data_IF_612272291850
#
_entry.id   IF_612272291850
#
_cell.length_a   1.000
_cell.length_b   1.000
_cell.length_c   1.000
_cell.angle_alpha   90.00
_cell.angle_beta   90.00
_cell.angle_gamma   90.00
#
_symmetry.space_group_name_H-M   'P 1'
#
loop_
_entity.id
_entity.type
_entity.pdbx_description
1 polymer ?
#
# COMPACT_ATOMS: atom_id res chain seq x y z
N UNK A 1 19.06 19.08 -6.58
CA UNK A 1 18.71 18.13 -5.93
C UNK A 1 18.92 16.62 -7.17
N UNK A 2 19.84 15.92 -5.89
CA UNK A 2 20.49 14.78 -6.66
C UNK A 2 19.05 13.71 -7.25
N UNK A 3 18.44 13.46 -8.79
CA UNK A 3 17.79 12.95 -9.23
C UNK A 3 17.54 11.09 -8.90
N UNK A 4 19.26 10.79 -8.32
CA UNK A 4 19.08 9.16 -8.00
C UNK A 4 18.53 8.61 -7.15
N UNK A 5 17.95 7.77 -6.68
CA UNK A 5 17.01 7.40 -5.54
C UNK A 5 17.82 6.76 -4.43
N UNK A 6 17.49 7.69 -3.26
CA UNK A 6 18.03 7.81 -2.00
C UNK A 6 18.94 6.34 -2.08
N UNK A 7 18.46 4.74 -1.75
CA UNK A 7 18.64 3.71 -1.36
C UNK A 7 20.26 3.66 -2.13
N UNK A 8 20.41 4.27 -3.69
CA UNK A 8 21.90 4.24 -4.28
C UNK A 8 23.08 5.06 -3.48
N UNK A 9 22.44 5.23 -2.07
CA UNK A 9 23.90 5.92 -1.20
C UNK A 9 24.32 4.63 -0.07
N UNK A 10 22.90 3.99 -0.09
CA UNK A 10 23.55 3.16 1.32
C UNK A 10 24.86 1.88 0.70
N UNK A 11 25.35 0.72 1.70
CA UNK A 11 25.94 -0.07 1.48
C UNK A 11 25.59 -0.99 2.27
N UNK A 12 24.39 -1.34 2.15
CA UNK A 12 23.84 -2.58 2.87
C UNK A 12 24.73 -4.00 3.28
N UNK A 13 24.73 -4.27 4.31
CA UNK A 13 25.00 -6.15 4.41
C UNK A 13 23.81 -6.82 3.97
N UNK A 14 22.78 -6.18 4.79
CA UNK A 14 21.23 -7.02 4.44
C UNK A 14 20.47 -5.95 3.87
N UNK A 15 19.91 -6.39 2.44
CA UNK A 15 18.80 -5.47 2.33
C UNK A 15 17.61 -6.36 2.10
N UNK A 16 16.49 -5.82 1.72
CA UNK A 16 15.36 -6.26 1.38
C UNK A 16 14.40 -5.90 0.43
N UNK A 17 14.26 -6.66 -0.53
CA UNK A 17 13.29 -6.11 -2.00
C UNK A 17 11.74 -7.25 -1.48
N UNK A 18 11.08 -6.02 -1.65
CA UNK A 18 9.55 -6.55 -1.11
C UNK A 18 8.64 -6.51 -2.25
N UNK A 19 9.09 -5.70 -3.56
CA UNK A 19 8.21 -5.92 -5.04
C UNK A 19 9.33 -4.77 -5.76
N UNK A 20 9.09 -4.90 -7.06
CA UNK A 20 9.11 -3.93 -8.21
C UNK A 20 8.00 -3.71 -8.84
N UNK A 21 7.12 -2.61 -8.31
CA UNK A 21 6.11 -1.97 -8.91
C UNK A 21 6.35 -0.45 -9.56
N UNK A 22 5.76 -0.43 -10.73
CA UNK A 22 6.28 0.57 -11.64
C UNK A 22 5.41 2.02 -10.76
N UNK A 23 6.60 3.02 -10.12
CA UNK A 23 6.12 4.24 -9.45
C UNK A 23 6.90 5.49 -9.87
N UNK A 24 6.72 6.71 -9.53
CA UNK A 24 8.08 7.55 -10.05
C UNK A 24 7.82 7.92 -11.57
N UNK A 25 7.49 7.77 -12.03
CA UNK A 25 7.48 7.69 -13.82
C UNK A 25 7.84 9.24 -14.44
N UNK A 26 7.52 10.64 -13.70
CA UNK A 26 8.44 11.73 -13.35
C UNK A 26 10.21 11.97 -13.51
N UNK A 27 10.74 10.89 -12.95
CA UNK A 27 12.08 10.99 -12.21
C UNK A 27 12.34 9.18 -13.44
N UNK A 28 11.80 8.29 -13.41
CA UNK A 28 11.66 6.68 -14.30
C UNK A 28 10.38 6.68 -15.31
N UNK A 29 10.53 7.15 -16.68
CA UNK A 29 10.15 7.30 -17.60
C UNK A 29 9.56 6.09 -17.97
N UNK A 30 10.31 5.28 -17.88
CA UNK A 30 10.43 4.04 -18.43
C UNK A 30 10.32 3.07 -17.45
N UNK A 31 9.75 1.40 -17.69
CA UNK A 31 9.75 0.83 -16.35
C UNK A 31 10.70 -0.20 -16.29
N UNK A 32 11.52 -0.07 -17.61
CA UNK A 32 13.22 -0.75 -17.45
C UNK A 32 14.07 0.13 -17.10
N UNK A 33 13.96 1.71 -16.91
CA UNK A 33 14.87 2.41 -16.25
C UNK A 33 14.46 2.16 -14.79
N UNK A 34 13.33 2.11 -14.15
CA UNK A 34 12.86 1.74 -12.79
C UNK A 34 13.53 0.05 -12.37
N UNK A 35 13.69 -0.98 -12.64
CA UNK A 35 14.19 -1.88 -13.20
C UNK A 35 15.66 -2.04 -12.57
N UNK A 36 15.98 -1.34 -13.74
CA UNK A 36 17.56 -1.06 -13.81
C UNK A 36 18.20 -0.34 -12.02
N UNK A 37 17.23 0.58 -11.36
CA UNK A 37 17.39 1.07 -10.02
C UNK A 37 18.11 0.06 -9.31
N UNK A 38 16.98 -1.26 -9.38
CA UNK A 38 16.55 -1.80 -8.47
C UNK A 38 18.06 -2.91 -8.72
N UNK A 39 18.24 -3.58 -10.15
CA UNK A 39 19.98 -4.04 -10.18
C UNK A 39 21.24 -3.44 -9.53
N UNK A 40 21.43 -1.71 -10.51
CA UNK A 40 22.37 -1.41 -9.44
C UNK A 40 22.23 -1.46 -7.69
N UNK A 41 21.28 -1.44 -6.99
CA UNK A 41 21.27 -1.10 -5.86
C UNK A 41 21.39 -2.43 -5.01
N UNK A 42 20.95 -3.68 -5.64
CA UNK A 42 21.49 -5.16 -5.30
C UNK A 42 23.12 -5.43 -5.95
N UNK A 43 23.51 -4.32 -6.40
CA UNK A 43 25.15 -4.80 -6.94
C UNK A 43 26.28 -3.67 -5.56
N UNK A 44 25.48 -3.12 -4.96
CA UNK A 44 26.07 -2.34 -3.87
C UNK A 44 25.67 -2.89 -2.50
N UNK A 45 25.38 -4.27 -2.64
CA UNK A 45 25.53 -4.93 -1.32
C UNK A 45 26.39 -5.52 -1.00
N UNK A 46 26.95 -5.46 0.01
CA UNK A 46 27.93 -5.64 0.63
C UNK A 46 28.25 -6.96 0.42
N UNK A 47 29.67 -7.59 -0.34
CA UNK A 47 29.66 -9.60 -0.63
C UNK A 47 29.74 -10.38 0.05
N UNK A 48 29.70 -9.94 1.51
CA UNK A 48 29.66 -11.01 2.70
C UNK A 48 28.29 -10.83 3.24
N UNK A 49 27.13 -9.94 2.24
CA UNK A 49 25.93 -9.46 2.98
C UNK A 49 24.82 -10.54 2.44
N UNK A 50 23.56 -10.27 2.35
CA UNK A 50 22.22 -10.71 1.55
C UNK A 50 21.62 -9.93 1.31
N UNK A 51 20.28 -10.22 0.72
CA UNK A 51 19.32 -10.27 -0.01
C UNK A 51 18.65 -10.48 0.17
N UNK A 52 17.62 -10.29 1.12
CA UNK A 52 16.23 -10.91 1.15
C UNK A 52 15.17 -10.24 0.28
N UNK A 53 14.48 -10.88 -0.69
CA UNK A 53 13.91 -10.85 -1.77
C UNK A 53 12.09 -11.35 -2.05
N UNK A 54 11.27 -10.89 -1.97
CA UNK A 54 9.54 -11.67 -2.33
C UNK A 54 9.55 -12.46 -3.43
N UNK A 55 9.66 -13.86 -3.34
CA UNK A 55 9.89 -15.12 -4.07
C UNK A 55 8.59 -14.54 -5.43
N UNK A 56 7.25 -14.30 -4.91
CA UNK A 56 6.45 -14.33 -5.99
C UNK A 56 6.23 -12.77 -6.71
N UNK A 57 7.21 -12.26 -6.86
CA UNK A 57 7.60 -10.97 -7.44
C UNK A 57 8.23 -11.63 -8.98
N UNK A 58 8.18 -11.54 -10.25
CA UNK A 58 8.79 -12.21 -11.07
C UNK A 58 9.69 -11.19 -11.69
N UNK A 59 9.54 -9.65 -11.67
CA UNK A 59 10.90 -9.12 -11.61
C UNK A 59 11.58 -8.77 -11.00
N UNK A 60 11.52 -9.29 -9.20
CA UNK A 60 12.64 -9.69 -8.40
C UNK A 60 13.14 -11.25 -9.01
N UNK A 61 12.05 -11.85 -9.32
CA UNK A 61 12.71 -13.08 -9.60
C UNK A 61 14.12 -12.99 -10.87
N UNK A 62 13.64 -12.54 -11.68
CA UNK A 62 14.66 -11.91 -12.72
C UNK A 62 15.68 -11.36 -12.40
N UNK A 63 15.70 -9.93 -11.78
CA UNK A 63 16.83 -9.58 -11.07
C UNK A 63 17.59 -10.00 -10.27
N UNK A 64 17.27 -11.17 -9.85
CA UNK A 64 17.77 -11.91 -8.44
C UNK A 64 18.82 -13.42 -9.54
N UNK A 65 18.20 -14.47 -10.16
CA UNK A 65 18.90 -15.15 -11.17
C UNK A 65 20.35 -14.72 -12.15
N UNK A 66 20.31 -13.05 -11.95
CA UNK A 66 21.25 -12.32 -12.81
C UNK A 66 22.47 -12.57 -12.27
N UNK A 67 22.01 -12.12 -10.41
CA UNK A 67 22.84 -11.97 -9.07
C UNK A 67 23.58 -13.26 -8.52
N UNK A 68 24.51 -14.14 -9.65
CA UNK A 68 25.24 -15.00 -8.49
C UNK A 68 26.16 -15.23 -7.61
N UNK A 69 26.80 -13.93 -7.54
CA UNK A 69 27.79 -13.68 -6.52
C UNK A 69 27.21 -13.61 -4.56
N UNK A 70 26.13 -13.48 -4.63
CA UNK A 70 25.32 -12.44 -3.34
C UNK A 70 24.64 -13.59 -2.91
N UNK A 71 24.33 -13.76 -1.22
CA UNK A 71 23.96 -14.89 -0.71
C UNK A 71 22.11 -14.40 -0.83
N UNK A 72 21.66 -15.09 -1.59
CA UNK A 72 19.58 -14.29 -1.94
C UNK A 72 19.04 -15.63 -1.13
N UNK A 73 18.45 -14.64 -0.36
CA UNK A 73 17.30 -15.19 0.86
C UNK A 73 15.74 -15.42 -0.09
N UNK A 74 14.58 -15.97 -1.04
CA UNK A 74 13.34 -15.73 -1.08
C UNK A 74 12.93 -16.15 -0.09
N UNK A 75 11.59 -15.16 -0.02
CA UNK A 75 10.51 -15.58 1.29
C UNK A 75 9.42 -15.53 0.18
N UNK A 76 8.33 -15.69 1.28
CA UNK A 76 6.86 -16.02 0.96
C UNK A 76 5.71 -15.05 2.08
N UNK A 77 4.56 -14.57 1.64
CA UNK A 77 3.42 -14.41 2.79
C UNK A 77 3.74 -15.25 3.66
N UNK A 78 3.20 -14.65 5.04
CA UNK A 78 3.26 -15.61 6.00
C UNK A 78 2.22 -16.41 5.86
N UNK A 79 1.68 -17.75 5.71
CA UNK A 79 0.08 -18.29 6.52
C UNK A 79 -0.46 -17.37 7.24
N UNK A 80 -1.59 -16.80 7.49
CA UNK A 80 -2.36 -16.42 8.04
C UNK A 80 -4.20 -16.90 8.23
N UNK A 81 -4.34 -16.25 9.37
CA UNK A 81 -5.91 -16.34 9.03
C UNK A 81 -7.02 -15.24 10.21
N UNK A 82 -7.94 -14.71 9.83
CA UNK A 82 -8.75 -13.80 10.60
C UNK A 82 -9.00 -14.40 11.50
N UNK A 83 -9.43 -14.52 12.69
CA UNK A 83 -9.70 -15.13 14.01
C UNK A 83 -10.41 -13.93 14.88
N UNK A 84 -11.58 -12.96 14.45
CA UNK A 84 -12.36 -11.77 15.26
C UNK A 84 -11.74 -10.78 14.91
N UNK A 85 -10.82 -10.43 15.99
CA UNK A 85 -10.00 -8.52 16.07
C UNK A 85 -8.81 -9.05 15.53
N UNK A 86 -8.80 -10.10 15.57
CA UNK A 86 -7.19 -10.56 15.43
C UNK A 86 -7.01 -11.41 13.67
N UNK A 87 -5.28 -11.50 13.42
CA UNK A 87 -4.59 -12.29 12.61
C UNK A 87 -3.57 -13.48 13.34
N UNK A 88 -4.37 -14.43 13.14
CA UNK A 88 -3.55 -15.90 13.34
C UNK A 88 -2.44 -15.80 11.95
N UNK A 89 -1.49 -16.04 12.52
CA UNK A 89 0.08 -16.20 12.03
C UNK A 89 0.20 -17.82 11.77
N UNK A 90 0.45 -18.46 11.45
CA UNK A 90 0.87 -19.81 11.03
C UNK A 90 2.57 -20.20 10.77
N UNK A 91 3.36 -20.23 11.19
CA UNK A 91 4.69 -20.91 11.07
C UNK A 91 5.12 -21.98 11.87
N UNK A 92 5.48 -22.99 10.85
CA UNK A 92 5.70 -23.69 11.23
C UNK A 92 4.47 -25.18 12.06
N UNK A 93 5.34 -25.15 13.66
CA UNK A 93 4.27 -25.63 14.82
C UNK A 93 3.83 -24.71 15.40
N UNK A 94 4.12 -23.51 15.40
CA UNK A 94 3.52 -22.39 16.20
C UNK A 94 2.82 -21.60 15.68
N UNK A 95 1.92 -20.84 16.36
CA UNK A 95 0.59 -19.53 16.13
C UNK A 95 1.11 -18.36 16.54
N UNK A 96 0.71 -17.27 16.09
CA UNK A 96 0.95 -16.31 16.61
C UNK A 96 0.15 -14.83 16.42
N UNK A 97 -0.38 -13.83 17.12
CA UNK A 97 -0.96 -13.17 17.20
C UNK A 97 -0.89 -12.12 16.71
N UNK A 98 -1.41 -11.12 15.86
CA UNK A 98 -1.50 -9.59 15.50
C UNK A 98 -2.48 -9.20 15.23
N UNK A 99 -2.06 -7.45 15.05
CA UNK A 99 -3.49 -6.68 14.83
C UNK A 99 -3.63 -6.31 13.41
N UNK A 100 -2.57 -6.72 12.64
CA UNK A 100 -2.31 -6.67 11.20
C UNK A 100 -2.93 -7.43 10.66
N UNK A 101 -3.34 -6.77 9.32
CA UNK A 101 -3.88 -7.88 8.27
C UNK A 101 -3.84 -7.48 7.19
N UNK A 102 -4.06 -8.67 5.87
CA UNK A 102 -3.97 -8.64 4.36
C UNK A 102 -2.36 -8.89 4.15
N UNK A 103 -2.59 -9.41 3.34
CA UNK A 103 -1.19 -10.46 2.53
C UNK A 103 -0.12 -9.13 2.12
N UNK A 104 -0.42 -7.76 1.77
CA UNK A 104 1.00 -6.95 2.03
C UNK A 104 1.66 -7.33 3.34
N UNK A 105 0.58 -6.98 4.65
CA UNK A 105 1.41 -7.18 6.16
C UNK A 105 1.98 -8.31 6.20
N UNK A 106 1.58 -9.55 5.74
CA UNK A 106 2.01 -10.47 6.06
C UNK A 106 3.23 -10.97 5.02
N UNK A 107 3.24 -10.30 4.14
CA UNK A 107 4.96 -10.09 3.49
C UNK A 107 5.55 -9.26 4.26
N UNK A 108 5.73 -8.57 4.50
CA UNK A 108 6.55 -7.01 5.35
C UNK A 108 6.62 -7.87 6.69
N UNK A 109 5.89 -8.40 7.33
CA UNK A 109 5.87 -8.90 8.54
C UNK A 109 7.06 -10.37 8.51
N UNK A 110 6.92 -11.17 7.61
CA UNK A 110 8.25 -12.12 7.32
C UNK A 110 9.58 -11.62 6.90
N UNK A 111 9.22 -10.58 6.17
CA UNK A 111 10.71 -10.01 5.81
C UNK A 111 11.51 -9.55 6.42
N UNK A 112 10.47 -8.67 7.39
CA UNK A 112 10.97 -8.05 8.61
C UNK A 112 11.90 -9.35 9.69
N UNK A 113 10.97 -10.47 9.83
CA UNK A 113 11.24 -11.49 10.70
C UNK A 113 12.71 -11.98 10.15
N UNK A 114 12.64 -11.98 9.05
CA UNK A 114 13.71 -12.95 8.28
C UNK A 114 15.22 -11.71 8.66
N UNK A 115 14.89 -10.50 8.52
CA UNK A 115 16.31 -9.37 9.39
C UNK A 115 16.35 -9.52 10.16
N UNK A 116 16.01 -10.15 11.69
CA UNK A 116 15.84 -9.97 12.52
C UNK A 116 16.48 -11.11 12.85
N UNK A 117 16.06 -12.14 12.12
CA UNK A 117 16.61 -13.64 12.71
C UNK A 117 18.38 -13.21 12.09
N UNK A 118 18.71 -12.78 10.64
CA UNK A 118 20.09 -12.19 10.55
C UNK A 118 20.63 -11.66 11.69
N UNK A 119 20.10 -10.95 12.06
CA UNK A 119 20.83 -10.02 13.37
C UNK A 119 21.18 -10.76 14.72
N UNK A 120 20.39 -11.82 15.02
CA UNK A 120 20.36 -12.91 15.76
C UNK A 120 19.02 -12.71 16.83
N UNK A 121 18.43 -12.03 16.45
CA UNK A 121 16.77 -11.58 16.95
C UNK A 121 16.02 -13.62 16.43
N UNK A 122 15.47 -14.05 17.37
CA UNK A 122 15.11 -14.97 17.18
C UNK A 122 13.23 -15.36 17.06
N UNK A 123 12.73 -16.27 16.17
CA UNK A 123 11.12 -15.87 16.25
C UNK A 123 10.44 -15.16 17.08
N UNK A 124 10.97 -16.09 18.09
CA UNK A 124 9.70 -16.02 19.44
C UNK A 124 10.07 -14.45 20.15
N UNK A 125 11.26 -13.64 20.12
CA UNK A 125 11.64 -12.64 20.05
C UNK A 125 10.93 -11.70 19.45
N UNK A 126 10.99 -12.04 17.82
CA UNK A 126 10.07 -11.03 17.11
C UNK A 126 8.97 -10.95 17.59
N UNK A 127 8.15 -12.16 17.48
CA UNK A 127 6.64 -12.00 17.53
C UNK A 127 6.00 -11.72 18.82
N UNK A 128 6.79 -11.44 19.89
CA UNK A 128 6.67 -11.22 21.04
C UNK A 128 6.45 -9.64 21.14
N UNK A 129 7.38 -9.38 20.32
CA UNK A 129 7.61 -7.26 19.55
C UNK A 129 6.52 -7.40 19.00
N UNK A 130 6.36 -8.46 17.94
CA UNK A 130 4.98 -7.81 17.09
C UNK A 130 3.98 -7.58 17.27
N UNK A 131 3.66 -8.63 18.98
CA UNK A 131 2.70 -8.41 18.82
C UNK A 131 1.92 -7.43 19.79
N UNK A 132 2.96 -6.16 19.62
CA UNK A 132 2.63 -5.11 20.85
C UNK A 132 2.69 -3.87 19.29
N UNK A 133 2.79 -4.29 18.52
CA UNK A 133 2.87 -3.51 17.52
C UNK A 133 1.54 -2.86 16.97
N UNK A 134 1.17 -1.97 16.71
CA UNK A 134 -0.03 -1.10 16.60
C UNK A 134 -0.15 -0.89 14.83
N UNK A 135 1.03 -1.00 14.06
CA UNK A 135 1.18 -0.71 13.33
C UNK A 135 1.90 0.93 12.82
N UNK A 136 2.08 1.77 11.44
CA UNK A 136 3.09 2.52 11.21
C UNK A 136 1.39 2.89 10.99
N UNK A 137 1.75 4.59 11.02
CA UNK A 137 0.89 5.93 10.59
C UNK A 137 0.48 5.83 8.80
N UNK A 138 -0.67 6.32 9.08
CA UNK A 138 -1.26 6.37 7.83
C UNK A 138 -0.53 4.66 7.02
N UNK A 139 -0.70 3.06 7.47
CA UNK A 139 -0.63 2.46 6.43
C UNK A 139 -1.60 0.95 7.57
N UNK A 140 -2.79 1.28 6.52
CA UNK A 140 -4.13 0.27 6.87
C UNK A 140 -4.32 0.91 8.58
N UNK A 141 -4.43 2.34 8.82
CA UNK A 141 -4.47 2.81 10.35
C UNK A 141 -5.71 3.06 10.69
N UNK A 142 -6.21 2.30 11.35
CA UNK A 142 -7.72 2.57 12.40
C UNK A 142 -7.73 3.47 12.74
N UNK A 143 -9.18 4.49 12.40
CA UNK A 143 -9.27 5.86 12.69
C UNK A 143 -10.46 5.61 13.66
N UNK A 144 -11.28 5.32 13.34
CA UNK A 144 -12.53 4.70 14.44
C UNK A 144 -12.81 3.40 13.86
N UNK A 145 -13.72 2.45 14.93
CA UNK A 145 -14.80 1.65 14.72
C UNK A 145 -16.23 1.36 15.82
N UNK A 146 -16.66 0.53 15.00
CA UNK A 146 -17.99 0.76 16.02
C UNK A 146 -18.19 -0.77 15.75
N UNK A 147 -19.41 -1.47 16.41
CA UNK A 147 -20.10 -3.01 15.69
C UNK A 147 -20.33 -2.97 14.27
N UNK A 148 -20.57 -2.05 14.00
CA UNK A 148 -21.31 -2.26 12.27
C UNK A 148 -19.81 -1.35 11.47
N UNK A 149 -19.18 -0.70 11.67
CA UNK A 149 -18.79 0.50 10.58
C UNK A 149 -17.00 0.65 10.84
N UNK A 150 -15.62 0.40 10.12
CA UNK A 150 -14.70 1.12 10.63
C UNK A 150 -13.86 1.51 9.54
N UNK A 151 -13.58 2.45 9.90
CA UNK A 151 -12.51 3.59 9.64
C UNK A 151 -11.23 3.38 9.28
N UNK A 152 -10.55 3.61 8.24
CA UNK A 152 -9.24 3.19 7.83
C UNK A 152 -8.82 3.98 6.99
N UNK A 153 -7.20 4.76 7.15
CA UNK A 153 -6.75 5.41 6.45
C UNK A 153 -5.19 4.92 5.86
N UNK A 154 -4.91 5.39 4.42
CA UNK A 154 -3.75 4.39 4.05
C UNK A 154 -3.12 5.44 3.32
N UNK A 155 -1.63 5.08 3.03
CA UNK A 155 -0.88 6.03 2.22
C UNK A 155 -0.69 5.33 0.80
N UNK A 156 -1.35 4.41 0.63
CA UNK A 156 -1.44 3.87 -0.30
C UNK A 156 -1.85 5.08 -1.81
N UNK A 157 -1.12 5.41 -2.53
CA UNK A 157 -1.16 5.82 -4.25
C UNK A 157 -1.17 5.27 -5.37
N UNK A 158 -0.35 4.05 -5.58
CA UNK A 158 -0.17 3.42 -6.40
C UNK A 158 -1.05 2.40 -6.70
N UNK A 159 -1.39 2.01 -8.39
CA UNK A 159 -2.12 0.83 -8.28
C UNK A 159 -2.00 -0.57 -7.53
N UNK A 160 -0.62 -1.14 -7.77
CA UNK A 160 -0.48 -2.17 -6.61
C UNK A 160 -0.89 -2.17 -5.14
N UNK A 161 -0.40 -0.63 -4.80
CA UNK A 161 -0.78 -0.64 -3.34
C UNK A 161 -2.03 -0.67 -3.32
N UNK A 162 -3.33 0.39 -3.79
CA UNK A 162 -4.47 0.48 -3.53
C UNK A 162 -5.11 -0.71 -3.93
N UNK A 163 -4.90 -1.65 -4.92
CA UNK A 163 -5.25 -3.20 -4.87
C UNK A 163 -5.29 -3.95 -3.75
N UNK A 164 -3.85 -4.04 -3.27
CA UNK A 164 -3.85 -4.95 -2.12
C UNK A 164 -3.81 -4.63 -0.63
N UNK A 165 -4.51 -2.78 -0.62
CA UNK A 165 -4.76 -2.70 0.21
C UNK A 165 -6.86 -2.68 0.37
N UNK A 166 -7.24 -2.33 -0.87
CA UNK A 166 -8.83 -2.32 -0.76
C UNK A 166 -9.15 -4.06 -1.08
N UNK A 167 -7.94 -4.92 -1.14
CA UNK A 167 -8.13 -6.06 -1.17
C UNK A 167 -8.24 -6.81 0.26
N UNK A 168 -7.25 -6.46 1.33
CA UNK A 168 -6.93 -6.44 2.65
C UNK A 168 -8.51 -6.05 3.87
N UNK A 169 -8.91 -5.24 3.19
CA UNK A 169 -10.06 -4.55 4.20
C UNK A 169 -11.23 -5.28 3.79
N UNK A 170 -11.58 -5.26 2.57
CA UNK A 170 -12.55 -6.28 1.99
C UNK A 170 -12.41 -7.72 2.99
N UNK A 171 -11.29 -8.66 2.85
CA UNK A 171 -10.98 -10.09 3.13
C UNK A 171 -11.31 -9.96 4.80
N UNK A 172 -10.54 -9.05 5.50
CA UNK A 172 -11.04 -8.40 7.11
C UNK A 172 -12.20 -8.51 6.98
N UNK A 173 -13.49 -8.06 6.96
CA UNK A 173 -14.87 -7.41 6.83
C UNK A 173 -15.22 -8.31 5.31
N UNK A 174 -15.69 -9.77 5.59
CA UNK A 174 -16.30 -9.80 3.67
C UNK A 174 -18.01 -9.90 3.90
N UNK A 175 -18.51 -9.46 4.89
CA UNK A 175 -19.69 -8.99 4.89
C UNK A 175 -20.28 -7.69 5.11
N UNK A 176 -18.99 -7.39 5.21
CA UNK A 176 -19.63 -5.46 4.93
C UNK A 176 -19.38 -4.91 3.51
N UNK A 177 -19.89 -3.76 3.49
CA UNK A 177 -19.92 -3.02 2.40
C UNK A 177 -18.49 -2.19 2.49
N UNK A 178 -18.11 -1.99 1.45
CA UNK A 178 -16.41 -1.52 1.48
C UNK A 178 -17.02 -0.22 0.57
N UNK A 179 -16.74 0.81 1.29
CA UNK A 179 -16.73 2.51 0.03
C UNK A 179 -15.06 2.65 0.43
N UNK A 180 -14.23 2.77 -0.78
CA UNK A 180 -12.59 2.89 -0.89
C UNK A 180 -12.90 4.06 -1.76
N UNK A 181 -12.00 5.17 -1.08
CA UNK A 181 -11.88 6.46 -1.83
C UNK A 181 -10.13 6.67 -1.93
N UNK A 182 -9.79 6.98 -3.44
CA UNK A 182 -8.19 7.74 -3.55
C UNK A 182 -8.22 8.58 -3.81
N UNK A 183 -7.32 9.94 -3.39
CA UNK A 183 -6.94 10.98 -3.67
C UNK A 183 -5.85 10.66 -4.66
N UNK A 184 -5.91 11.20 -6.03
CA UNK A 184 -4.42 11.03 -7.18
C UNK A 184 -4.24 12.50 -6.90
N UNK A 185 -2.95 12.86 -5.81
CA UNK A 185 -2.16 13.36 -5.62
C UNK A 185 -0.35 13.62 -6.53
N UNK A 186 -0.05 12.73 -6.31
CA UNK A 186 1.06 12.26 -6.86
C UNK A 186 1.29 12.46 -8.37
N UNK A 187 3.03 12.28 -9.03
CA UNK A 187 3.45 13.15 -10.46
C UNK A 187 2.83 12.01 -11.02
N UNK A 188 2.84 10.87 -10.43
CA UNK A 188 2.47 9.39 -11.31
C UNK A 188 1.01 9.14 -11.42
N UNK A 189 0.13 9.39 -10.40
CA UNK A 189 -1.50 9.31 -10.32
C UNK A 189 -2.18 10.87 -11.12
N UNK A 190 -1.65 11.39 -11.27
CA UNK A 190 -1.80 12.93 -11.94
C UNK A 190 -1.70 13.11 -13.89
N UNK A 191 -0.96 12.11 -13.89
CA UNK A 191 -0.36 11.75 -14.93
C UNK A 191 -1.23 11.13 -16.07
N UNK A 192 -1.56 11.28 -17.11
CA UNK A 192 -2.26 11.62 -18.34
C UNK A 192 -2.25 9.56 -18.82
N UNK A 193 -0.71 9.39 -19.38
CA UNK A 193 -0.29 8.13 -19.86
C UNK A 193 -0.07 6.87 -18.36
N UNK A 194 0.24 7.51 -17.39
CA UNK A 194 0.46 6.83 -16.16
C UNK A 194 -1.68 6.50 -15.54
N UNK A 195 -2.52 6.51 -16.22
CA UNK A 195 -3.85 6.48 -15.15
C UNK A 195 -4.34 5.07 -15.69
N UNK A 196 -3.91 4.75 -17.08
CA UNK A 196 -4.62 2.90 -17.35
C UNK A 196 -3.79 1.97 -16.36
N UNK A 197 -2.70 2.54 -15.44
CA UNK A 197 -2.48 1.24 -14.94
C UNK A 197 -3.15 0.98 -13.45
N UNK A 198 -4.13 1.73 -13.21
CA UNK A 198 -5.13 1.90 -12.26
C UNK A 198 -6.46 0.75 -12.60
N UNK A 199 -6.28 0.62 -13.58
CA UNK A 199 -7.71 -0.32 -14.24
C UNK A 199 -7.73 -1.53 -12.82
N UNK A 200 -8.96 -1.42 -12.91
CA UNK A 200 -9.68 -2.27 -11.70
C UNK A 200 -8.40 -2.59 -10.30
N UNK A 201 -7.90 -1.52 -10.20
CA UNK A 201 -7.22 -1.75 -8.81
C UNK A 201 -8.40 -1.55 -7.73
N UNK A 202 -9.64 -1.06 -7.89
CA UNK A 202 -10.45 -0.71 -6.88
C UNK A 202 -11.82 -1.81 -6.56
N UNK A 203 -11.72 -2.81 -7.70
CA UNK A 203 -12.55 -3.91 -7.90
C UNK A 203 -13.15 -4.68 -6.93
N UNK A 204 -12.60 -4.74 -5.45
CA UNK A 204 -13.04 -4.71 -4.21
C UNK A 204 -13.82 -4.24 -3.59
N UNK A 205 -13.83 -3.09 -3.94
CA UNK A 205 -14.78 -2.20 -3.38
C UNK A 205 -16.38 -2.13 -3.81
N UNK A 206 -17.25 -2.10 -2.70
CA UNK A 206 -18.74 -1.99 -3.60
C UNK A 206 -18.95 -0.49 -3.89
N UNK A 207 -18.10 0.67 -3.43
CA UNK A 207 -18.12 1.57 -4.00
C UNK A 207 -16.94 2.18 -3.97
N UNK A 208 -16.03 2.84 -5.56
CA UNK A 208 -15.23 3.05 -5.38
C UNK A 208 -14.76 4.64 -6.11
N UNK A 209 -14.29 5.79 -5.02
CA UNK A 209 -14.17 6.44 -5.57
C UNK A 209 -13.07 7.09 -5.79
N UNK A 210 -12.74 8.64 -6.79
CA UNK A 210 -11.70 8.99 -6.98
C UNK A 210 -11.39 10.32 -6.78
N UNK A 211 -10.63 11.01 -6.33
CA UNK A 211 -10.63 12.48 -6.20
C UNK A 211 -9.46 13.20 -6.24
N UNK A 212 -9.98 14.35 -7.18
CA UNK A 212 -8.14 15.19 -7.67
C UNK A 212 -8.71 16.39 -7.85
N UNK A 213 -8.04 17.39 -6.89
CA UNK A 213 -8.12 18.71 -7.30
C UNK A 213 -7.11 19.05 -8.23
N UNK A 214 -8.18 19.29 -9.53
CA UNK A 214 -7.36 20.05 -10.88
C UNK A 214 -6.07 21.65 -10.57
N UNK A 215 -6.24 22.12 -9.43
CA UNK A 215 -5.48 23.11 -9.03
C UNK A 215 -4.01 22.22 -8.90
N UNK A 216 -4.03 21.28 -7.97
CA UNK A 216 -2.58 20.59 -7.97
C UNK A 216 -2.27 20.37 -9.48
N UNK A 217 -2.67 20.28 -10.53
CA UNK A 217 -2.31 20.03 -12.04
C UNK A 217 -1.53 20.62 -12.46
N UNK A 218 -1.97 22.15 -12.17
CA UNK A 218 -1.71 23.51 -12.29
C UNK A 218 -0.49 23.73 -11.79
N UNK A 219 -0.22 23.44 -10.31
CA UNK A 219 0.87 23.72 -8.93
C UNK A 219 1.76 23.10 -9.86
N UNK A 220 1.52 21.65 -10.66
CA UNK A 220 2.79 20.87 -10.71
C UNK A 220 3.10 20.72 -11.89
N UNK A 221 2.01 21.64 -12.95
CA UNK A 221 2.78 22.08 -14.23
C UNK A 221 2.48 20.83 -15.50
N UNK A 222 1.45 20.18 -14.99
CA UNK A 222 0.91 19.13 -15.41
C UNK A 222 -0.63 19.34 -16.63
N UNK A 223 -0.86 18.48 -17.14
CA UNK A 223 -1.81 18.45 -18.24
C UNK A 223 -2.67 18.61 -17.50
N UNK A 224 -4.45 19.21 -18.00
CA UNK A 224 -5.60 18.72 -17.22
C UNK A 224 -6.33 17.50 -17.60
N UNK A 225 -6.62 16.90 -16.43
CA UNK A 225 -7.53 15.77 -16.72
C UNK A 225 -8.46 15.92 -16.30
N UNK A 226 -9.61 15.36 -17.40
CA UNK A 226 -11.03 15.53 -17.05
C UNK A 226 -11.46 14.26 -16.01
N UNK A 227 -12.80 14.46 -15.44
CA UNK A 227 -13.24 13.71 -14.37
C UNK A 227 -13.63 12.04 -15.49
N UNK A 228 -14.37 12.53 -16.48
CA UNK A 228 -14.35 10.92 -17.66
C UNK A 228 -12.40 10.32 -17.81
N UNK A 229 -12.30 11.01 -18.34
CA UNK A 229 -10.73 10.25 -19.03
C UNK A 229 -9.92 9.44 -17.02
N UNK A 230 -10.60 9.40 -16.31
CA UNK A 230 -9.78 9.45 -14.77
C UNK A 230 -11.11 7.88 -14.72
N UNK A 231 -12.36 8.69 -14.90
CA UNK A 231 -13.34 7.21 -15.10
C UNK A 231 -13.15 5.97 -15.76
N UNK A 232 -12.85 6.50 -16.54
CA UNK A 232 -12.23 5.07 -17.39
C UNK A 232 -11.09 4.84 -17.44
N UNK A 233 -10.40 5.25 -16.96
CA UNK A 233 -8.87 4.75 -16.44
C UNK A 233 -8.66 3.67 -15.26
N UNK A 234 -10.10 3.87 -14.50
CA UNK A 234 -9.78 3.16 -13.01
C UNK A 234 -11.20 1.84 -13.57
N UNK A 235 -11.91 2.19 -15.05
CA UNK A 235 -12.49 1.09 -15.11
C UNK A 235 -14.64 1.36 -15.09
N UNK A 236 -14.62 2.61 -15.43
CA UNK A 236 -16.32 3.27 -15.67
C UNK A 236 -16.56 2.50 -14.34
N UNK A 237 -16.40 2.50 -13.26
CA UNK A 237 -17.07 1.76 -11.95
C UNK A 237 -16.91 3.14 -10.96
N UNK A 238 -16.49 3.80 -11.35
CA UNK A 238 -16.02 4.83 -10.07
C UNK A 238 -16.89 5.96 -10.06
N UNK A 239 -16.71 6.66 -8.58
CA UNK A 239 -17.54 8.12 -8.51
C UNK A 239 -16.31 9.32 -8.78
N UNK A 240 -16.39 9.88 -9.62
CA UNK A 240 -15.21 10.69 -9.81
C UNK A 240 -15.28 12.37 -9.14
N UNK A 241 -15.10 12.52 -7.97
CA UNK A 241 -14.88 14.09 -7.39
C UNK A 241 -13.96 15.17 -7.72
N UNK A 242 -13.57 15.87 -8.06
CA UNK A 242 -12.84 17.51 -8.39
C UNK A 242 -13.18 18.58 -6.92
N UNK A 243 -13.96 18.35 -5.89
CA UNK A 243 -14.03 19.42 -4.85
C UNK A 243 -14.18 18.68 -3.90
N UNK A 244 -13.24 18.96 -2.72
CA UNK A 244 -13.39 18.01 -1.72
C UNK A 244 -14.50 18.54 -0.85
N UNK A 245 -15.17 19.59 -0.71
CA UNK A 245 -16.24 19.85 -0.07
C UNK A 245 -17.61 19.08 -0.61
N UNK A 246 -17.70 18.36 -2.35
CA UNK A 246 -18.45 17.37 -2.42
C UNK A 246 -18.74 16.34 -2.06
N UNK A 247 -17.14 15.66 -2.07
CA UNK A 247 -16.72 14.24 -1.42
C UNK A 247 -17.23 14.29 -0.12
N UNK A 248 -16.86 15.06 0.41
CA UNK A 248 -17.24 15.03 2.09
C UNK A 248 -18.96 15.34 2.45
N UNK A 249 -19.57 16.02 1.66
CA UNK A 249 -20.81 15.95 1.40
C UNK A 249 -21.57 14.60 1.27
N UNK A 250 -21.08 13.99 0.03
CA UNK A 250 -21.38 12.75 -0.28
C UNK A 250 -21.36 11.66 0.80
N UNK A 251 -19.83 11.67 1.16
CA UNK A 251 -19.78 10.63 2.56
C UNK A 251 -20.46 11.20 3.53
N UNK A 252 -21.13 11.93 4.14
CA UNK A 252 -21.81 12.12 5.48
C UNK A 252 -23.42 11.70 4.78
N UNK A 253 -23.54 11.58 3.94
CA UNK A 253 -24.79 10.77 3.24
C UNK A 253 -25.35 9.67 2.92
N UNK A 254 -23.56 9.25 3.00
CA UNK A 254 -23.60 7.52 2.61
C UNK A 254 -24.11 6.45 3.86
N UNK A 255 -24.84 5.51 3.87
CA UNK A 255 -25.50 4.35 4.87
C UNK A 255 -24.70 4.18 5.19
N UNK A 256 -23.45 4.12 6.83
CA UNK A 256 -22.39 3.30 7.03
C UNK A 256 -22.59 2.14 7.77
N UNK A 257 -24.09 2.14 8.09
CA UNK A 257 -24.35 0.43 8.75
C UNK A 257 -24.00 -0.38 7.78
N UNK A 258 -23.16 -1.84 8.48
CA UNK A 258 -22.63 -2.36 7.89
C UNK A 258 -21.87 -2.17 6.66
N UNK A 259 -20.94 -1.42 6.66
CA UNK A 259 -19.99 -0.52 5.45
C UNK A 259 -18.89 0.11 5.91
N UNK A 260 -18.15 -0.07 5.67
CA UNK A 260 -16.55 0.60 6.00
C UNK A 260 -16.30 1.09 4.98
N UNK A 261 -15.36 2.47 5.38
CA UNK A 261 -14.49 3.64 4.57
C UNK A 261 -13.23 3.54 4.79
N UNK A 262 -12.50 2.95 3.47
CA UNK A 262 -10.68 3.47 3.63
C UNK A 262 -11.04 4.32 2.39
N UNK A 263 -10.18 5.22 3.25
CA UNK A 263 -9.67 6.74 2.75
C UNK A 263 -7.70 6.79 2.20
N UNK A 264 -7.33 6.55 0.84
CA UNK A 264 -6.03 6.42 0.60
C UNK A 264 -5.70 7.91 -0.34
N UNK A 265 -4.29 8.29 -0.20
CA UNK A 265 -3.32 9.10 -0.22
C UNK A 265 -2.47 9.27 0.30
N UNK A 266 -1.62 9.77 -0.23
CA UNK A 266 -0.06 10.23 0.20
C UNK A 266 -0.54 11.95 0.07
N UNK A 267 -1.20 12.93 0.10
CA UNK A 267 -1.87 13.68 0.29
C UNK A 267 -2.51 13.77 1.47
N UNK A 268 -3.79 14.75 1.79
CA UNK A 268 -4.53 14.82 3.05
C UNK A 268 -6.01 14.94 2.49
N UNK A 269 -6.57 14.73 1.05
CA UNK A 269 -8.20 15.23 0.75
C UNK A 269 -8.08 16.99 0.80
N UNK A 270 -7.46 17.79 0.26
CA UNK A 270 -7.92 19.59 0.81
C UNK A 270 -7.69 19.52 2.18
N UNK A 271 -7.12 18.66 3.46
CA UNK A 271 -7.49 19.41 4.76
C UNK A 271 -8.19 18.57 5.50
N UNK A 272 -8.88 17.59 5.11
CA UNK A 272 -9.98 17.01 5.92
C UNK A 272 -9.02 16.13 7.20
N UNK A 273 -9.61 16.81 8.34
CA UNK A 273 -9.13 16.45 9.17
C UNK A 273 -10.12 14.64 9.61
N UNK A 274 -9.02 14.00 9.93
CA UNK A 274 -9.55 12.84 9.64
C UNK A 274 -10.58 11.97 11.21
N UNK A 275 -9.74 12.86 12.07
CA UNK A 275 -10.33 12.74 13.99
C UNK A 275 -11.42 13.12 14.08
N UNK A 276 -11.78 14.16 13.36
CA UNK A 276 -13.10 14.96 13.14
C UNK A 276 -14.12 14.55 12.32
N UNK A 277 -13.52 13.80 11.56
CA UNK A 277 -14.07 13.36 10.27
C UNK A 277 -14.98 12.26 10.54
N UNK A 278 -14.67 10.98 11.30
CA UNK A 278 -14.41 10.22 11.42
C UNK A 278 -16.20 9.66 12.63
N UNK A 279 -15.64 10.63 13.37
CA UNK A 279 -17.42 11.08 14.32
C UNK A 279 -18.64 10.90 13.73
N UNK A 280 -18.79 11.77 12.67
CA UNK A 280 -19.96 11.41 11.61
C UNK A 280 -19.80 10.55 11.01
N UNK A 281 -18.73 9.53 10.63
CA UNK A 281 -18.99 8.33 9.96
C UNK A 281 -19.23 7.43 10.96
N UNK A 282 -18.32 7.23 11.91
CA UNK A 282 -18.56 6.15 13.16
C UNK A 282 -19.68 6.42 14.25
N UNK A 283 -21.00 6.68 14.12
CA UNK A 283 -21.49 6.43 14.99
C UNK A 283 -21.71 5.47 16.13
N UNK A 284 -21.98 6.35 17.71
CA UNK A 284 -21.50 5.23 19.11
C UNK A 284 -22.49 4.22 18.82
#
# INVERSE_FOLDING_TARGET
IDPRPKFHWYKPHIAVLTGIAWDHINVFPTFDDYIRQFSMFVDIIDETGCLIYFKNDENLQTLVEEKTRLRCMPYYELDSEIDGDRTIIKLRNNTYETKLFGKHNMQNINAARLVCNEIGINNEQFFVALSNFKGAAKRLQLVAENKSTAFYIDFAHAPSKLKATTEAVKQRYPNRKLVACIELHTFSSLNKAFLPQYFNSMDMADTAIVYFNPHVLEHKNLESIDPETVAQAFGEKVIVFTNSLMLQEFLLKTDWNNTNLLMMSSGNFDGINFDTFSKNIVHE
#
